data_IF_596506565958
#
_entry.id   IF_596506565958
#
_cell.length_a   1.000
_cell.length_b   1.000
_cell.length_c   1.000
_cell.angle_alpha   90.00
_cell.angle_beta   90.00
_cell.angle_gamma   90.00
#
_symmetry.space_group_name_H-M   'P 1'
#
loop_
_entity.id
_entity.type
_entity.pdbx_description
1 polymer ?
#
# COMPACT_ATOMS: atom_id res chain seq x y z
N UNK A 1 5.18 -16.07 -13.30
CA UNK A 1 5.49 -14.58 -13.59
C UNK A 1 4.32 -14.19 -14.04
N UNK A 2 3.17 -12.95 -13.89
CA UNK A 2 2.30 -12.43 -14.17
C UNK A 2 1.87 -11.30 -14.83
N UNK A 3 1.90 -11.21 -16.20
CA UNK A 3 2.30 -9.66 -17.12
C UNK A 3 0.81 -8.98 -15.92
N UNK A 4 0.93 -7.80 -15.45
CA UNK A 4 0.14 -7.35 -15.26
C UNK A 4 0.44 -5.53 -15.75
N UNK A 5 -1.09 -4.76 -15.83
CA UNK A 5 -0.78 -3.61 -16.96
C UNK A 5 -0.14 -2.79 -15.62
N UNK A 6 0.70 -1.69 -14.97
CA UNK A 6 0.76 -0.66 -14.59
C UNK A 6 0.29 0.86 -15.22
N UNK A 7 0.03 1.65 -14.16
CA UNK A 7 -0.01 2.99 -14.50
C UNK A 7 0.85 3.41 -13.58
N UNK A 8 2.34 3.88 -14.09
CA UNK A 8 3.28 4.58 -12.83
C UNK A 8 3.34 6.29 -13.67
N UNK A 9 3.29 6.81 -12.95
CA UNK A 9 3.55 8.63 -13.02
C UNK A 9 4.83 9.06 -13.20
N UNK A 10 5.90 9.32 -14.46
CA UNK A 10 7.14 9.55 -14.65
C UNK A 10 6.72 11.07 -15.23
N UNK A 11 7.18 12.06 -14.81
CA UNK A 11 7.07 13.73 -15.23
C UNK A 11 5.89 14.13 -15.29
N UNK A 12 4.90 13.68 -14.15
CA UNK A 12 3.39 13.86 -14.23
C UNK A 12 2.81 13.38 -15.78
N UNK A 13 3.46 12.72 -16.18
CA UNK A 13 2.79 11.78 -18.06
C UNK A 13 2.22 10.10 -16.65
N UNK A 14 0.82 10.32 -17.43
CA UNK A 14 0.73 9.26 -17.23
C UNK A 14 0.99 7.69 -17.83
N UNK A 15 1.82 7.05 -18.10
CA UNK A 15 2.53 5.82 -18.43
C UNK A 15 2.27 4.64 -17.63
N UNK A 16 1.60 3.93 -19.32
CA UNK A 16 1.05 2.07 -18.78
C UNK A 16 2.47 1.48 -19.45
N UNK A 17 2.81 0.56 -18.07
CA UNK A 17 4.24 -0.53 -18.10
C UNK A 17 3.53 -1.84 -18.43
N UNK A 18 3.65 -2.43 -18.84
CA UNK A 18 4.14 -4.20 -18.62
C UNK A 18 5.13 -4.56 -18.01
N UNK A 19 5.40 -4.47 -17.06
CA UNK A 19 6.05 -4.80 -15.36
C UNK A 19 6.03 -6.31 -15.23
N UNK A 20 6.57 -7.12 -14.68
CA UNK A 20 6.34 -8.66 -14.52
C UNK A 20 6.43 -8.32 -13.02
N UNK A 21 4.97 -8.53 -12.63
CA UNK A 21 4.40 -8.78 -11.53
C UNK A 21 4.49 -10.02 -10.98
N UNK A 22 5.36 -10.66 -9.56
CA UNK A 22 5.27 -11.37 -8.65
C UNK A 22 3.85 -12.17 -8.86
N UNK A 23 3.81 -13.42 -9.13
CA UNK A 23 2.37 -14.06 -8.70
C UNK A 23 2.28 -15.10 -7.67
N UNK A 24 1.45 -14.84 -6.69
CA UNK A 24 1.62 -15.63 -5.58
C UNK A 24 0.43 -17.18 -5.68
N UNK A 25 0.49 -18.17 -4.76
CA UNK A 25 -0.34 -19.20 -4.62
C UNK A 25 -1.67 -18.50 -4.22
N UNK A 26 -1.77 -17.89 -3.02
CA UNK A 26 -2.78 -17.19 -2.76
C UNK A 26 -2.46 -16.47 -1.74
N UNK A 27 -3.71 -15.31 -1.02
CA UNK A 27 -3.96 -13.93 -0.26
C UNK A 27 -2.48 -14.07 0.56
N UNK A 28 -2.11 -14.87 1.28
CA UNK A 28 -1.77 -15.14 2.24
C UNK A 28 0.15 -14.82 2.08
N UNK A 29 0.67 -15.44 0.94
CA UNK A 29 1.48 -15.29 0.68
C UNK A 29 2.07 -14.25 -0.79
N UNK A 30 1.17 -13.63 -0.63
CA UNK A 30 1.17 -12.27 -1.24
C UNK A 30 1.64 -10.87 -0.08
N UNK A 31 0.65 -11.34 1.38
CA UNK A 31 0.95 -10.81 2.65
C UNK A 31 2.27 -10.97 3.14
N UNK A 32 2.64 -12.35 3.25
CA UNK A 32 4.08 -12.78 3.87
C UNK A 32 4.88 -11.79 3.14
N UNK A 33 5.29 -11.88 1.70
CA UNK A 33 6.38 -10.96 0.97
C UNK A 33 6.11 -9.66 0.90
N UNK A 34 4.91 -8.91 1.18
CA UNK A 34 4.73 -7.83 1.78
C UNK A 34 5.31 -7.15 3.25
N UNK A 35 5.21 -8.11 3.97
CA UNK A 35 5.41 -7.89 5.36
C UNK A 35 7.24 -8.27 5.35
N UNK A 36 7.77 -8.88 4.50
CA UNK A 36 9.23 -9.08 4.30
C UNK A 36 9.65 -8.17 3.88
N UNK A 37 8.69 -7.48 2.23
CA UNK A 37 9.28 -6.35 1.92
C UNK A 37 9.77 -4.93 3.00
N UNK A 38 8.92 -4.88 3.72
CA UNK A 38 8.71 -3.88 4.67
C UNK A 38 9.88 -3.93 5.96
N UNK A 39 10.00 -5.24 6.15
CA UNK A 39 10.97 -5.61 7.31
C UNK A 39 12.18 -6.05 6.65
N UNK A 40 12.73 -6.16 5.41
CA UNK A 40 14.00 -6.10 5.06
C UNK A 40 14.75 -4.58 4.53
N UNK A 41 13.33 -3.72 4.12
CA UNK A 41 14.37 -2.90 3.46
C UNK A 41 14.55 -1.55 4.41
N UNK A 42 15.77 -0.72 4.55
CA UNK A 42 15.68 0.02 5.68
C UNK A 42 14.93 1.43 5.37
N UNK A 43 14.50 1.62 4.12
CA UNK A 43 13.88 2.74 3.64
C UNK A 43 12.00 3.00 4.29
N UNK A 44 11.84 1.31 4.59
CA UNK A 44 10.55 1.36 5.29
C UNK A 44 10.54 0.79 6.85
N UNK A 45 11.90 1.67 6.92
CA UNK A 45 12.02 1.33 8.90
C UNK A 45 10.67 2.25 9.43
N UNK A 46 9.99 3.70 9.20
CA UNK A 46 9.85 4.38 9.51
C UNK A 46 7.81 4.34 9.50
N UNK A 47 7.92 2.97 8.71
CA UNK A 47 6.47 2.83 8.59
C UNK A 47 6.15 1.31 9.88
N UNK A 48 7.73 0.82 10.10
CA UNK A 48 7.32 -0.39 11.05
C UNK A 48 7.08 0.08 12.71
N UNK A 49 5.94 -0.03 12.95
CA UNK A 49 5.79 0.78 14.24
C UNK A 49 4.89 1.80 14.56
N UNK A 50 4.35 2.41 13.49
CA UNK A 50 3.19 3.18 13.49
C UNK A 50 1.56 2.80 12.77
N UNK A 51 1.83 0.93 12.72
CA UNK A 51 1.10 0.33 12.45
C UNK A 51 -0.83 0.90 13.14
N UNK A 52 -0.87 1.81 14.33
CA UNK A 52 -1.62 1.87 14.89
C UNK A 52 -2.64 3.55 14.52
N UNK A 53 -1.65 3.76 13.31
CA UNK A 53 -2.17 4.97 13.11
C UNK A 53 -1.99 4.69 10.96
N UNK A 54 -3.17 4.55 10.82
CA UNK A 54 -3.37 4.28 9.12
C UNK A 54 -2.65 5.73 8.50
N UNK A 55 -3.03 6.73 8.68
CA UNK A 55 -2.18 8.01 8.27
C UNK A 55 -0.62 8.30 8.42
N UNK A 56 -0.19 7.74 9.25
CA UNK A 56 1.31 7.85 10.01
C UNK A 56 1.85 6.45 9.49
N UNK A 57 1.31 5.39 8.97
CA UNK A 57 2.00 4.02 8.13
C UNK A 57 1.82 4.85 6.76
N UNK A 58 0.67 5.56 6.30
CA UNK A 58 0.77 5.56 5.24
C UNK A 58 1.70 6.78 4.41
N UNK A 59 1.75 7.74 5.95
CA UNK A 59 2.72 9.32 4.97
C UNK A 59 4.76 8.27 5.31
N UNK A 60 4.56 7.34 6.02
CA UNK A 60 5.52 6.75 5.99
C UNK A 60 6.51 5.54 5.09
N UNK A 61 5.02 5.09 4.14
CA UNK A 61 5.34 4.14 2.89
C UNK A 61 5.68 5.28 1.99
N UNK A 62 4.32 6.47 1.87
CA UNK A 62 5.02 7.62 0.73
C UNK A 62 6.66 8.12 0.64
N UNK A 63 7.09 8.16 2.14
CA UNK A 63 8.18 8.93 2.35
C UNK A 63 9.19 8.07 2.03
N UNK A 64 9.18 6.50 2.48
CA UNK A 64 9.74 5.30 1.53
C UNK A 64 9.92 5.00 0.29
N UNK A 65 9.42 5.77 -0.55
CA UNK A 65 9.15 5.88 -1.83
C UNK A 65 8.19 4.41 -2.72
N UNK A 66 7.41 4.08 -1.74
CA UNK A 66 6.32 3.21 -2.14
C UNK A 66 5.40 3.19 -2.96
N UNK A 67 5.08 4.79 -3.28
CA UNK A 67 4.25 5.35 -4.07
C UNK A 67 4.72 6.83 -4.91
N UNK A 68 4.45 6.82 -6.13
CA UNK A 68 4.83 8.21 -6.84
C UNK A 68 4.38 9.10 -6.71
N UNK A 69 2.73 8.40 -6.30
CA UNK A 69 1.30 9.86 -6.21
C UNK A 69 1.58 10.80 -5.04
N UNK A 70 1.18 12.01 -5.41
CA UNK A 70 1.72 12.54 -3.75
C UNK A 70 0.61 12.53 -2.77
N UNK A 71 -0.76 12.19 -3.35
CA UNK A 71 -1.90 11.74 -2.58
C UNK A 71 -1.93 10.51 -1.98
N UNK A 72 -0.86 9.65 -1.78
CA UNK A 72 -0.88 8.60 -1.73
C UNK A 72 -1.49 8.14 -0.12
N UNK A 73 -0.83 8.90 0.62
CA UNK A 73 -1.31 9.24 2.42
C UNK A 73 -2.75 9.55 2.39
N UNK A 74 -3.18 10.29 1.55
CA UNK A 74 -4.88 10.52 1.94
C UNK A 74 -5.44 9.71 1.53
N UNK A 75 -5.38 8.77 0.59
CA UNK A 75 -6.57 7.62 -0.08
C UNK A 75 -6.05 6.96 0.89
N UNK A 76 -4.48 6.40 1.40
CA UNK A 76 -5.11 5.22 2.57
C UNK A 76 -5.26 5.60 3.72
N UNK A 77 -5.41 6.55 3.93
CA UNK A 77 -6.44 7.04 5.68
C UNK A 77 -7.88 7.41 5.14
N UNK A 78 -8.09 7.62 3.54
CA UNK A 78 -10.01 7.44 3.92
C UNK A 78 -10.06 5.93 3.33
N UNK A 79 -9.50 5.05 3.16
CA UNK A 79 -9.45 3.48 3.08
C UNK A 79 -9.36 3.16 4.53
N UNK A 80 -8.44 3.46 5.04
CA UNK A 80 -9.08 3.14 6.85
C UNK A 80 -10.14 3.78 7.45
N UNK A 81 -10.43 4.60 7.19
CA UNK A 81 -11.61 5.67 7.98
C UNK A 81 -12.89 4.90 7.50
N UNK A 82 -12.60 4.53 5.77
CA UNK A 82 -13.87 4.12 5.22
C UNK A 82 -14.62 2.47 6.10
N UNK A 83 -13.38 1.92 6.05
CA UNK A 83 -13.09 0.22 6.53
C UNK A 83 -13.18 0.17 8.27
N UNK A 84 -13.08 1.22 8.74
CA UNK A 84 -13.44 1.51 10.10
C UNK A 84 -15.04 1.48 10.28
N UNK A 85 -15.56 2.68 9.54
CA UNK A 85 -17.00 3.15 9.78
C UNK A 85 -17.66 1.60 9.22
N UNK A 86 -17.69 1.15 8.02
CA UNK A 86 -18.26 -0.19 7.50
C UNK A 86 -17.83 -1.36 8.55
N UNK A 87 -16.97 -1.59 10.00
CA UNK A 87 -17.55 -2.38 10.60
C UNK A 87 -17.72 -1.69 11.67
N UNK A 88 -17.80 -0.39 11.95
CA UNK A 88 -18.96 0.26 13.13
C UNK A 88 -20.39 -0.21 12.95
N UNK A 89 -20.71 -0.41 11.87
CA UNK A 89 -22.18 0.14 11.31
C UNK A 89 -22.58 -1.51 11.54
N UNK A 90 -21.83 -2.46 11.57
CA UNK A 90 -22.58 -4.01 11.71
C UNK A 90 -22.98 -4.34 13.17
N UNK A 91 -23.16 -3.32 13.57
CA UNK A 91 -23.53 -3.41 15.56
C UNK A 91 -24.89 -2.67 15.71
N UNK A 92 -25.92 -2.64 14.81
CA UNK A 92 -27.21 -2.89 15.32
C UNK A 92 -28.32 -3.76 14.00
N UNK A 93 -28.15 -4.44 14.85
CA UNK A 93 -29.82 -5.19 14.73
C UNK A 93 -29.48 -6.70 15.61
#
# INVERSE_FOLDING_TARGET
MAASLTTEFIHGQKQSRVEPFRAYPDYRAAFDDYADLLASNPRYRAALGVGGDARAFAEALARGGYATDPDYAGKLAGLADSSARACGERRVS
#
